data_IF_357651190167
#
_entry.id   IF_357651190167
#
_cell.length_a   1.000
_cell.length_b   1.000
_cell.length_c   1.000
_cell.angle_alpha   90.00
_cell.angle_beta   90.00
_cell.angle_gamma   90.00
#
_symmetry.space_group_name_H-M   'P 1'
#
loop_
_entity.id
_entity.type
_entity.pdbx_description
1 polymer ?
#
# COMPACT_ATOMS: atom_id res chain seq x y z
N UNK A 1 -11.56 -15.19 24.42
CA UNK A 1 -11.51 -14.67 23.18
C UNK A 1 -10.78 -14.99 22.12
N UNK A 2 -10.62 -14.88 21.21
CA UNK A 2 -10.28 -15.91 19.39
C UNK A 2 -9.05 -14.36 19.72
N UNK A 3 -8.02 -14.83 18.87
CA UNK A 3 -6.91 -14.69 18.89
C UNK A 3 -7.06 -13.49 17.85
N UNK A 4 -7.52 -13.86 16.57
CA UNK A 4 -8.23 -13.34 15.35
C UNK A 4 -9.24 -13.73 14.78
N UNK A 5 -9.51 -12.70 14.52
CA UNK A 5 -11.43 -12.32 13.61
C UNK A 5 -10.69 -12.18 12.34
N UNK A 6 -11.52 -12.79 10.98
CA UNK A 6 -11.24 -12.47 9.92
C UNK A 6 -12.94 -11.77 9.17
N UNK A 7 -13.12 -10.70 8.76
CA UNK A 7 -13.86 -10.41 8.04
C UNK A 7 -14.35 -10.17 6.97
N UNK A 8 -15.42 -11.03 6.55
CA UNK A 8 -15.58 -11.23 4.43
C UNK A 8 -16.62 -11.06 4.19
N UNK A 9 -17.64 -10.37 4.94
CA UNK A 9 -19.05 -9.69 4.73
C UNK A 9 -19.06 -7.89 4.08
N UNK A 10 -19.38 -7.74 3.55
CA UNK A 10 -19.54 -5.96 3.13
C UNK A 10 -20.11 -5.78 3.86
N UNK A 11 -21.22 -5.62 5.16
CA UNK A 11 -21.68 -5.06 5.96
C UNK A 11 -20.71 -5.24 7.26
N UNK A 12 -19.89 -6.11 7.81
CA UNK A 12 -18.97 -6.15 8.61
C UNK A 12 -17.48 -5.44 8.29
N UNK A 13 -17.25 -5.45 7.18
CA UNK A 13 -16.18 -4.34 6.48
C UNK A 13 -16.67 -2.65 6.69
N UNK A 14 -18.18 -2.38 6.38
CA UNK A 14 -18.59 -1.42 6.59
C UNK A 14 -18.39 -1.21 8.00
N UNK A 15 -19.18 -1.94 9.01
CA UNK A 15 -18.93 -1.71 10.37
C UNK A 15 -17.74 -1.38 11.02
N UNK A 16 -16.53 -2.20 10.73
CA UNK A 16 -15.16 -1.93 11.35
C UNK A 16 -14.74 -0.84 10.37
N UNK A 17 -15.04 -0.46 9.03
CA UNK A 17 -14.12 0.63 8.54
C UNK A 17 -14.64 2.20 8.52
N UNK A 18 -16.12 2.25 8.57
CA UNK A 18 -16.88 3.24 8.46
C UNK A 18 -17.82 3.27 10.02
N UNK A 19 -18.47 2.64 10.15
CA UNK A 19 -19.54 3.07 11.71
C UNK A 19 -19.01 2.57 12.81
N UNK A 20 -17.88 1.94 13.16
CA UNK A 20 -17.45 1.66 13.79
C UNK A 20 -16.16 2.05 14.08
N UNK A 21 -15.35 2.73 13.06
CA UNK A 21 -13.86 3.00 13.24
C UNK A 21 -13.23 2.97 14.40
N UNK A 22 -13.79 4.25 15.59
CA UNK A 22 -13.07 4.69 16.47
C UNK A 22 -12.84 3.08 17.51
N UNK A 23 -13.70 2.08 17.58
CA UNK A 23 -13.84 0.71 17.93
C UNK A 23 -12.67 -0.45 17.57
N UNK A 24 -12.63 0.30 15.97
CA UNK A 24 -11.21 -0.42 15.69
C UNK A 24 -9.86 0.04 15.23
N UNK A 25 -9.00 0.19 15.96
CA UNK A 25 -7.85 0.72 16.31
C UNK A 25 -7.25 -0.27 14.98
N UNK A 26 -5.87 0.67 14.33
CA UNK A 26 -5.15 -0.34 13.77
C UNK A 26 -4.21 -1.75 14.49
N UNK A 27 -4.35 -0.71 15.83
CA UNK A 27 -3.25 -1.69 17.13
C UNK A 27 -1.75 -1.30 17.24
N UNK A 28 -0.91 -1.26 18.15
CA UNK A 28 0.21 -1.60 18.54
C UNK A 28 1.09 -2.35 17.68
N UNK A 29 1.02 -3.41 17.23
CA UNK A 29 1.04 -3.84 16.09
C UNK A 29 1.40 -3.45 14.25
N UNK A 30 0.52 -2.96 14.08
CA UNK A 30 0.72 -2.23 12.69
C UNK A 30 1.12 -0.69 12.89
N UNK A 31 0.83 0.05 14.04
CA UNK A 31 1.63 1.18 14.55
C UNK A 31 3.10 0.73 14.45
N UNK A 32 3.63 -0.15 15.27
CA UNK A 32 5.16 0.02 15.37
C UNK A 32 5.94 -0.61 14.46
N UNK A 33 5.18 -1.86 13.31
CA UNK A 33 6.20 -1.90 12.00
C UNK A 33 5.82 -0.76 11.26
N UNK A 34 5.32 0.54 10.73
CA UNK A 34 5.10 1.09 9.83
C UNK A 34 5.64 2.29 10.63
N UNK A 35 6.02 2.53 11.94
CA UNK A 35 6.95 3.46 12.86
C UNK A 35 8.19 3.74 12.41
N UNK A 36 8.80 2.53 11.84
CA UNK A 36 10.20 3.23 11.61
C UNK A 36 10.40 3.62 9.98
N UNK A 37 9.45 3.57 8.87
CA UNK A 37 9.56 3.53 7.50
C UNK A 37 8.67 5.25 7.59
N UNK A 38 7.67 5.39 8.37
CA UNK A 38 6.41 6.42 8.55
C UNK A 38 6.57 7.30 9.40
N UNK A 39 7.20 7.14 10.73
CA UNK A 39 6.78 7.32 12.09
C UNK A 39 5.93 7.48 12.30
N UNK A 40 5.57 8.75 13.10
CA UNK A 40 3.89 8.86 13.79
C UNK A 40 3.34 9.46 12.72
N UNK A 41 3.24 9.04 11.07
CA UNK A 41 2.11 9.28 9.92
C UNK A 41 0.86 8.83 10.05
N UNK A 42 0.57 9.35 9.31
CA UNK A 42 -1.32 8.52 9.21
C UNK A 42 -1.68 7.11 9.16
N UNK A 43 -0.56 6.46 8.92
CA UNK A 43 -0.38 4.85 8.70
C UNK A 43 -0.29 4.47 9.74
N UNK A 44 1.07 4.97 10.61
CA UNK A 44 1.23 4.80 12.16
C UNK A 44 1.12 5.33 13.60
N UNK A 45 -0.07 5.93 13.05
CA UNK A 45 -0.66 6.52 14.38
C UNK A 45 -2.51 6.33 14.51
N UNK A 46 -3.28 6.05 15.58
CA UNK A 46 -4.23 6.18 15.86
C UNK A 46 -5.11 7.32 16.81
N UNK A 47 -6.15 7.40 16.96
CA UNK A 47 -6.95 8.34 17.56
C UNK A 47 -6.84 9.86 16.80
N UNK A 48 -6.81 10.77 18.06
CA UNK A 48 -6.65 12.01 17.90
C UNK A 48 -5.30 12.41 16.92
N UNK A 49 -4.41 11.87 16.95
CA UNK A 49 -2.94 12.13 16.16
C UNK A 49 -3.04 11.48 14.82
N UNK A 50 -4.17 10.41 14.74
CA UNK A 50 -4.45 10.10 12.83
C UNK A 50 -5.35 11.17 12.61
N UNK A 51 -6.38 11.65 13.38
CA UNK A 51 -7.25 12.70 12.72
C UNK A 51 -6.92 13.94 12.79
N UNK A 52 -5.42 14.19 13.20
CA UNK A 52 -4.76 15.19 12.71
C UNK A 52 -4.13 15.60 11.66
N UNK A 53 -3.71 14.45 11.80
CA UNK A 53 -2.23 13.87 10.86
C UNK A 53 -3.17 13.31 9.04
N UNK A 54 -4.38 13.29 9.13
CA UNK A 54 -5.57 12.98 7.99
C UNK A 54 -6.09 14.50 7.46
N UNK A 55 -6.49 15.34 8.53
CA UNK A 55 -6.58 16.35 8.12
C UNK A 55 -5.40 17.22 7.62
N UNK A 56 -4.37 17.38 7.74
CA UNK A 56 -3.08 17.76 7.07
C UNK A 56 -3.05 17.05 5.92
N UNK A 57 -2.91 15.93 6.01
CA UNK A 57 -2.71 15.79 4.55
C UNK A 57 -3.76 15.37 3.21
N UNK A 58 -4.91 15.25 3.60
CA UNK A 58 -5.99 15.65 2.78
C UNK A 58 -6.23 17.13 2.25
N UNK A 59 -5.36 18.16 2.72
CA UNK A 59 -5.55 19.17 2.08
C UNK A 59 -4.01 19.64 1.02
N UNK A 60 -3.08 18.38 1.58
CA UNK A 60 -2.16 18.07 0.72
C UNK A 60 -2.70 17.11 -1.13
N UNK A 61 -3.92 16.23 -0.65
CA UNK A 61 -4.84 15.93 -1.53
C UNK A 61 -5.68 16.41 -2.33
N UNK A 62 -5.57 17.77 -2.71
CA UNK A 62 -6.73 18.61 -3.01
C UNK A 62 -6.72 17.99 -4.37
N UNK A 63 -8.46 18.16 -5.67
CA UNK A 63 -8.50 17.69 -6.45
C UNK A 63 -7.24 18.53 -7.44
N UNK A 64 -7.61 20.13 -7.01
CA UNK A 64 -6.64 21.09 -7.77
C UNK A 64 -5.41 20.52 -7.41
N UNK A 65 -4.25 20.19 -7.02
CA UNK A 65 -3.04 20.16 -6.65
C UNK A 65 -2.64 18.50 -7.22
N UNK A 66 -3.72 17.30 -7.17
CA UNK A 66 -3.37 15.82 -8.14
C UNK A 66 -3.89 16.03 -9.43
N UNK A 67 -4.53 16.86 -9.92
CA UNK A 67 -4.78 17.12 -11.25
C UNK A 67 -3.80 17.99 -11.83
N UNK A 68 -3.48 18.84 -11.51
CA UNK A 68 -2.13 19.92 -12.22
C UNK A 68 -0.76 19.20 -11.97
N UNK A 69 -0.58 18.16 -10.48
CA UNK A 69 1.05 18.20 -10.21
C UNK A 69 1.30 16.31 -10.57
N UNK A 70 -0.27 15.69 -10.95
CA UNK A 70 0.12 14.32 -10.79
C UNK A 70 0.18 14.23 -13.19
N UNK A 71 -1.14 14.90 -13.46
CA UNK A 71 -1.58 14.86 -14.24
C UNK A 71 0.15 14.70 -15.68
N UNK A 72 1.06 15.63 -15.25
CA UNK A 72 2.26 16.05 -15.70
C UNK A 72 2.91 14.98 -15.13
N UNK A 73 3.07 14.37 -14.36
CA UNK A 73 4.19 13.62 -13.57
C UNK A 73 4.19 12.38 -14.43
N UNK A 74 2.95 11.99 -14.54
CA UNK A 74 2.36 10.42 -15.04
C UNK A 74 2.51 10.32 -16.18
N UNK A 75 2.26 11.39 -16.98
CA UNK A 75 2.56 11.84 -18.65
C UNK A 75 3.64 11.80 -18.84
N UNK A 76 4.77 12.41 -18.40
CA UNK A 76 6.20 11.53 -18.31
C UNK A 76 6.57 10.43 -17.92
N UNK A 77 6.39 9.85 -16.98
CA UNK A 77 7.09 8.60 -16.79
C UNK A 77 6.66 7.51 -17.71
N UNK A 78 4.94 7.90 -17.83
CA UNK A 78 4.32 6.75 -18.87
C UNK A 78 5.25 6.93 -20.34
N UNK A 79 6.21 7.78 -20.38
CA UNK A 79 6.80 7.98 -21.72
C UNK A 79 7.64 7.26 -21.90
N UNK A 80 8.45 7.49 -21.04
CA UNK A 80 9.66 6.57 -20.27
C UNK A 80 9.77 5.27 -20.47
N UNK A 81 8.28 4.60 -19.71
CA UNK A 81 8.02 3.20 -19.96
C UNK A 81 7.37 3.07 -21.10
N UNK A 82 7.34 3.40 -21.80
CA UNK A 82 6.26 3.00 -23.34
C UNK A 82 7.64 2.97 -24.19
N UNK A 83 9.13 4.13 -23.85
CA UNK A 83 10.14 3.48 -24.66
C UNK A 83 10.53 2.35 -23.76
N UNK A 84 10.73 2.07 -22.58
CA UNK A 84 11.05 0.46 -22.58
C UNK A 84 10.37 -0.45 -23.04
N UNK A 85 9.17 -0.22 -22.89
CA UNK A 85 8.34 -2.01 -23.80
C UNK A 85 8.89 -1.55 -25.35
N UNK A 86 8.43 -0.44 -25.95
CA UNK A 86 9.13 -0.24 -26.98
C UNK A 86 10.82 -1.04 -27.55
N UNK A 87 11.58 -0.65 -26.48
CA UNK A 87 12.91 -0.89 -26.92
C UNK A 87 13.06 -2.80 -26.85
N UNK A 88 12.08 -3.10 -25.50
CA UNK A 88 11.94 -4.48 -25.38
C UNK A 88 11.32 -5.55 -26.65
N UNK A 89 10.41 -5.04 -27.26
CA UNK A 89 9.46 -5.26 -28.47
C UNK A 89 10.63 -5.77 -29.43
N UNK A 90 11.20 -4.59 -29.73
CA UNK A 90 12.14 -4.75 -30.99
C UNK A 90 13.09 -5.49 -30.97
N UNK A 91 13.71 -5.38 -29.10
CA UNK A 91 14.85 -7.00 -29.19
C UNK A 91 14.56 -7.99 -28.66
N UNK A 92 13.25 -8.41 -28.91
CA UNK A 92 12.80 -10.01 -28.31
C UNK A 92 12.75 -9.80 -27.15
N UNK A 93 13.21 -9.11 -26.18
CA UNK A 93 13.25 -9.18 -24.80
C UNK A 93 12.58 -9.37 -23.66
N UNK A 94 12.21 -10.37 -23.15
CA UNK A 94 11.76 -10.63 -22.11
C UNK A 94 11.73 -9.87 -20.40
N UNK A 95 10.13 -9.06 -20.33
CA UNK A 95 10.10 -8.12 -18.88
C UNK A 95 9.55 -8.56 -18.25
N UNK A 96 9.86 -8.76 -16.74
CA UNK A 96 9.08 -8.58 -15.81
C UNK A 96 8.04 -7.10 -15.57
N UNK A 97 6.83 -7.25 -15.80
CA UNK A 97 5.83 -6.76 -15.72
C UNK A 97 5.72 -6.02 -14.31
N UNK A 98 5.45 -6.61 -13.50
CA UNK A 98 5.51 -6.68 -12.24
C UNK A 98 6.43 -5.69 -10.97
N UNK A 99 7.57 -5.93 -11.39
CA UNK A 99 9.22 -5.14 -11.26
C UNK A 99 8.73 -3.59 -11.87
N UNK A 100 8.43 -3.64 -13.41
CA UNK A 100 8.20 -2.38 -13.96
C UNK A 100 7.12 -1.63 -13.67
N UNK A 101 6.29 -2.20 -13.87
CA UNK A 101 4.75 -1.15 -12.96
C UNK A 101 5.34 -0.82 -11.40
N UNK A 102 5.58 -1.72 -10.71
CA UNK A 102 6.40 -1.26 -9.25
C UNK A 102 7.23 0.00 -9.34
N UNK A 103 8.09 -0.08 -10.25
CA UNK A 103 9.36 0.94 -10.43
C UNK A 103 8.62 2.31 -10.90
N UNK A 104 7.83 1.95 -11.85
CA UNK A 104 6.84 2.95 -12.56
C UNK A 104 6.03 3.97 -10.68
N UNK A 105 5.22 3.12 -10.36
CA UNK A 105 4.21 3.59 -8.92
C UNK A 105 5.39 4.20 -8.30
N UNK A 106 6.60 3.88 -7.57
CA UNK A 106 6.92 4.05 -6.88
C UNK A 106 8.13 5.92 -7.53
N UNK A 107 8.62 5.43 -8.62
CA UNK A 107 8.69 6.93 -9.28
C UNK A 107 7.75 8.09 -9.31
N UNK A 108 6.67 8.00 -9.75
CA UNK A 108 5.81 8.87 -9.94
C UNK A 108 5.48 9.19 -8.50
N UNK A 109 4.88 8.04 -7.61
CA UNK A 109 4.69 8.69 -5.95
C UNK A 109 5.66 9.46 -5.43
N UNK A 110 7.13 9.23 -5.38
CA UNK A 110 7.96 9.98 -4.93
C UNK A 110 8.34 11.06 -5.42
N UNK A 111 8.31 11.58 -6.89
CA UNK A 111 7.95 13.02 -7.34
C UNK A 111 6.65 13.48 -6.94
N UNK A 112 5.39 13.17 -7.32
CA UNK A 112 4.28 13.37 -6.52
C UNK A 112 4.05 13.98 -5.08
N UNK A 113 4.87 12.94 -4.05
CA UNK A 113 4.87 13.08 -2.70
C UNK A 113 5.23 14.26 -2.51
N UNK A 114 6.65 13.79 -2.69
CA UNK A 114 8.16 14.54 -2.45
C UNK A 114 8.98 15.35 -3.12
N UNK A 115 8.43 15.22 -4.21
CA UNK A 115 9.01 16.08 -5.54
C UNK A 115 10.40 15.73 -5.57
N UNK A 116 10.57 14.71 -5.24
CA UNK A 116 12.12 13.54 -5.69
C UNK A 116 12.33 12.72 -7.05
N UNK A 117 12.71 12.98 -7.44
CA UNK A 117 13.25 12.24 -8.88
C UNK A 117 14.10 11.19 -8.37
N UNK A 118 13.87 9.70 -8.34
CA UNK A 118 14.57 8.93 -8.08
C UNK A 118 15.55 7.96 -9.08
N UNK A 119 15.35 8.38 -10.00
CA UNK A 119 15.68 7.51 -11.72
C UNK A 119 15.37 5.49 -11.88
N UNK A 120 14.56 5.31 -10.76
CA UNK A 120 14.35 3.84 -10.67
C UNK A 120 13.97 3.01 -11.41
N UNK A 121 12.93 4.08 -12.54
CA UNK A 121 12.63 3.85 -14.29
C UNK A 121 13.49 3.12 -14.64
N UNK A 122 14.78 3.81 -15.18
CA UNK A 122 15.61 3.32 -16.41
C UNK A 122 16.81 2.97 -15.85
N UNK A 123 16.79 3.24 -14.24
CA UNK A 123 17.83 1.93 -13.58
C UNK A 123 17.94 0.68 -13.67
N UNK A 124 19.06 -0.08 -14.20
CA UNK A 124 18.83 -1.69 -13.85
C UNK A 124 18.84 -2.22 -12.97
N UNK A 125 19.47 -1.34 -11.43
CA UNK A 125 19.52 -1.54 -10.13
C UNK A 125 18.29 -0.60 -9.29
N UNK A 126 17.92 -1.36 -8.31
CA UNK A 126 16.85 -0.87 -7.77
C UNK A 126 17.46 -0.35 -6.75
N UNK A 127 16.30 0.62 -6.66
CA UNK A 127 17.11 1.86 -5.02
C UNK A 127 16.76 0.98 -3.39
N UNK A 128 17.75 1.51 -3.21
CA UNK A 128 18.11 0.84 -1.45
C UNK A 128 16.53 1.83 -1.02
N UNK A 129 15.83 2.50 -1.34
CA UNK A 129 14.51 3.12 -0.69
C UNK A 129 13.58 2.05 -1.46
N UNK A 130 13.49 2.00 -2.67
CA UNK A 130 12.60 1.03 -3.04
C UNK A 130 12.33 -0.13 -2.45
N UNK A 131 13.74 -1.17 -2.14
CA UNK A 131 13.32 -2.27 -1.50
C UNK A 131 13.41 -2.20 0.00
N UNK A 132 13.59 -1.13 0.59
CA UNK A 132 13.51 -0.99 2.49
C UNK A 132 11.48 -1.25 1.85
N UNK A 133 11.28 0.05 1.08
CA UNK A 133 9.70 -0.09 1.24
C UNK A 133 8.87 -1.41 0.70
N UNK A 134 9.49 -2.28 -0.28
CA UNK A 134 9.15 -3.45 -0.55
C UNK A 134 8.99 -4.42 0.87
N UNK A 135 10.43 -4.51 1.27
CA UNK A 135 10.46 -5.56 2.90
C UNK A 135 9.08 -5.23 3.28
N UNK A 136 9.01 -3.70 3.97
CA UNK A 136 7.82 -3.26 5.06
C UNK A 136 7.07 -4.12 4.51
N UNK A 137 6.20 -3.41 3.32
CA UNK A 137 5.32 -4.39 2.79
C UNK A 137 5.02 -5.64 2.73
N UNK A 138 5.75 -6.46 2.66
CA UNK A 138 5.57 -7.77 2.69
C UNK A 138 5.70 -8.31 3.85
N UNK A 139 6.19 -7.87 5.11
CA UNK A 139 6.45 -7.92 6.48
C UNK A 139 4.67 -7.56 6.92
N UNK A 140 4.01 -6.54 6.34
CA UNK A 140 2.87 -5.87 7.06
C UNK A 140 1.86 -6.94 6.26
N UNK A 141 1.99 -7.16 5.14
CA UNK A 141 0.94 -7.96 4.13
C UNK A 141 0.84 -9.48 4.48
N UNK A 142 2.16 -10.05 5.32
CA UNK A 142 2.15 -11.45 5.45
C UNK A 142 1.71 -11.23 7.00
N UNK A 143 1.54 -9.94 7.48
CA UNK A 143 0.56 -10.19 9.08
C UNK A 143 -0.71 -9.94 9.15
N UNK A 144 -0.74 -9.13 7.96
CA UNK A 144 -2.82 -9.09 7.66
C UNK A 144 -3.33 -10.62 6.90
N UNK A 145 -2.82 -11.66 6.44
CA UNK A 145 -2.85 -12.37 5.69
C UNK A 145 -2.67 -13.47 6.10
N UNK A 146 -2.04 -13.80 7.47
CA UNK A 146 -2.07 -15.49 8.11
C UNK A 146 -3.56 -15.51 8.47
N UNK A 147 -4.29 -16.34 8.42
CA UNK A 147 -4.61 -17.84 7.57
C UNK A 147 -5.89 -18.16 6.88
N UNK A 148 -6.20 -18.10 5.72
CA UNK A 148 -6.83 -18.86 4.80
C UNK A 148 -6.81 -20.14 4.53
N UNK A 149 -7.28 -20.88 5.34
CA UNK A 149 -7.12 -22.58 5.23
C UNK A 149 -8.29 -22.73 4.72
N UNK A 150 -8.25 -23.48 3.68
CA UNK A 150 -9.77 -23.74 2.74
C UNK A 150 -9.98 -24.89 3.62
N UNK A 151 -11.55 -25.25 3.95
CA UNK A 151 -12.20 -26.32 4.87
C UNK A 151 -13.66 -25.98 4.29
N UNK A 152 -14.18 -26.53 3.55
CA UNK A 152 -15.66 -26.80 3.37
C UNK A 152 -16.14 -27.75 4.43
N UNK A 153 -17.45 -27.29 5.35
CA UNK A 153 -18.83 -27.89 5.87
C UNK A 153 -19.87 -26.91 6.20
N UNK A 154 -20.50 -26.98 5.62
CA UNK A 154 -22.29 -26.98 6.23
C UNK A 154 -22.49 -25.62 7.30
N UNK A 155 -23.40 -24.65 6.80
CA UNK A 155 -24.07 -24.10 7.39
C UNK A 155 -24.15 -23.45 8.48
N UNK A 156 -23.61 -22.49 8.57
CA UNK A 156 -23.51 -21.22 9.91
C UNK A 156 -21.22 -21.09 9.89
N UNK A 157 -22.14 -19.71 9.47
CA UNK A 157 -20.37 -19.48 9.53
C UNK A 157 -19.99 -19.15 10.94
N UNK A 158 -18.98 -19.56 11.62
CA UNK A 158 -18.24 -18.95 12.82
C UNK A 158 -17.22 -19.84 13.21
N UNK A 159 -16.05 -19.47 12.30
CA UNK A 159 -14.71 -20.20 12.45
C UNK A 159 -14.00 -19.52 13.65
N UNK A 160 -14.11 -20.28 14.90
CA UNK A 160 -13.26 -20.54 15.62
C UNK A 160 -12.05 -21.58 15.86
N UNK A 161 -10.92 -21.36 15.52
CA UNK A 161 -9.88 -22.14 15.98
C UNK A 161 -9.02 -22.07 17.23
N UNK A 162 -9.17 -22.87 17.53
CA UNK A 162 -8.40 -23.61 18.97
C UNK A 162 -6.93 -23.73 19.18
N UNK A 163 -5.87 -22.70 19.89
CA UNK A 163 -4.71 -22.75 19.32
C UNK A 163 -4.27 -24.25 20.53
N UNK A 164 -3.34 -24.93 20.21
CA UNK A 164 -2.26 -25.84 20.87
C UNK A 164 -1.24 -25.81 20.73
#
# INVERSE_FOLDING_TARGET
>A
MPDELVVSTPEAVEDVLKRQFNNFPKGSYMCENLKDLLGDGIFAADGEKWVHQRKTASNLFTMRALRDTMTATIQRHAVVLFEILQRASDSGKTLDLFRLLNRFTFEAFAEIGFGVRMGCLDSDEEHPFQKAFAMHNERCCCALCVRVGSGKRNGGWVWVKKAS
#
